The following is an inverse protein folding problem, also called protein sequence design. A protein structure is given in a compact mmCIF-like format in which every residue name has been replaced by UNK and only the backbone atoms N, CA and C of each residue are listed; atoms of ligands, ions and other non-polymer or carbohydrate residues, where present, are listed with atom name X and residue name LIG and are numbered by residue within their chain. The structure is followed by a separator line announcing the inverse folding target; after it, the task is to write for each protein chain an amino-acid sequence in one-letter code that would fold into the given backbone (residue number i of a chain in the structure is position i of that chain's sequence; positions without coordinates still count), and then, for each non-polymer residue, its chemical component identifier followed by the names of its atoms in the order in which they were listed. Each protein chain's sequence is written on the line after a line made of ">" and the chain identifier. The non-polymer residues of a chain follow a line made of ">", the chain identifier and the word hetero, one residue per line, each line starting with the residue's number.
data_IF_804277178309
#
_entry.id   IF_804277178309
#
_cell.length_a   1.000
_cell.length_b   1.000
_cell.length_c   1.000
_cell.angle_alpha   90.00
_cell.angle_beta   90.00
_cell.angle_gamma   90.00
#
_symmetry.space_group_name_H-M   'P 1'
#
loop_
_entity.id
_entity.type
_entity.pdbx_description
1 polymer ?
#
# COMPACT_ATOMS: atom_id res chain seq x y z
N UNK A 1 29.14 -24.03 -69.63
CA UNK A 1 29.20 -25.62 -69.94
C UNK A 1 28.04 -26.06 -69.42
N UNK A 2 26.80 -26.16 -69.33
CA UNK A 2 26.31 -27.54 -69.82
C UNK A 2 26.68 -28.60 -69.46
N UNK A 3 25.22 -29.56 -68.85
CA UNK A 3 23.53 -29.75 -69.95
C UNK A 3 22.85 -30.52 -68.31
N UNK A 4 21.91 -30.02 -68.58
CA UNK A 4 21.04 -30.58 -68.74
C UNK A 4 20.74 -32.14 -69.47
N UNK A 5 19.84 -33.13 -68.34
CA UNK A 5 18.71 -34.03 -69.35
C UNK A 5 18.06 -34.43 -68.43
N UNK A 6 17.10 -33.88 -69.14
CA UNK A 6 15.48 -34.82 -68.66
C UNK A 6 14.95 -35.99 -69.02
N UNK A 7 13.41 -36.71 -68.16
CA UNK A 7 12.91 -37.66 -69.26
C UNK A 7 12.87 -39.18 -68.14
N UNK A 8 12.06 -39.55 -67.56
CA UNK A 8 10.80 -39.93 -68.25
C UNK A 8 9.99 -40.14 -67.16
N UNK A 9 8.45 -40.42 -67.41
CA UNK A 9 7.47 -40.95 -67.04
C UNK A 9 7.19 -42.42 -67.41
N UNK A 10 6.57 -42.94 -66.27
CA UNK A 10 6.10 -44.67 -65.95
C UNK A 10 5.19 -44.74 -65.27
N UNK A 11 3.74 -44.95 -65.99
CA UNK A 11 2.21 -44.94 -65.24
C UNK A 11 2.71 -46.58 -65.12
N UNK A 12 2.06 -47.26 -64.00
CA UNK A 12 1.62 -48.77 -63.81
C UNK A 12 0.93 -48.69 -62.77
N UNK A 13 -0.81 -49.03 -63.33
CA UNK A 13 -1.59 -49.06 -62.78
C UNK A 13 -1.36 -50.52 -61.17
N UNK A 14 -2.41 -50.49 -60.17
CA UNK A 14 -2.81 -51.90 -60.02
C UNK A 14 -2.18 -52.35 -58.43
N UNK A 15 -2.71 -52.46 -57.47
CA UNK A 15 -2.78 -52.96 -56.42
C UNK A 15 -3.49 -53.02 -55.49
N UNK A 16 -4.41 -53.51 -54.94
CA UNK A 16 -5.75 -53.67 -54.34
C UNK A 16 -5.46 -53.20 -52.83
N UNK A 17 -6.51 -52.75 -52.52
CA UNK A 17 -7.65 -52.32 -51.34
C UNK A 17 -7.11 -53.21 -50.28
N UNK A 18 -6.00 -53.10 -48.80
CA UNK A 18 -6.30 -53.69 -47.43
C UNK A 18 -6.60 -52.88 -47.08
N UNK A 19 -7.78 -53.16 -46.72
CA UNK A 19 -8.41 -52.83 -45.36
C UNK A 19 -8.17 -53.20 -44.17
N UNK A 20 -6.65 -52.15 -43.12
CA UNK A 20 -6.40 -51.96 -42.63
C UNK A 20 -7.40 -52.35 -40.54
N UNK A 21 -7.38 -53.17 -40.12
CA UNK A 21 -8.57 -53.34 -39.05
C UNK A 21 -7.88 -52.22 -38.02
N UNK A 22 -9.18 -51.48 -37.86
CA UNK A 22 -9.40 -50.15 -36.94
C UNK A 22 -8.50 -50.42 -35.52
N UNK A 23 -7.46 -49.48 -35.48
CA UNK A 23 -6.78 -49.59 -34.29
C UNK A 23 -7.86 -48.84 -33.36
N UNK A 24 -8.26 -49.81 -32.08
CA UNK A 24 -8.67 -49.09 -30.63
C UNK A 24 -7.90 -47.73 -30.69
N UNK A 25 -8.35 -46.94 -30.87
CA UNK A 25 -7.70 -45.61 -30.03
C UNK A 25 -8.34 -45.57 -28.35
N UNK A 26 -6.54 -45.92 -28.05
CA UNK A 26 -6.86 -46.26 -26.12
C UNK A 26 -7.23 -44.54 -25.64
N UNK A 27 -8.14 -44.63 -24.73
CA UNK A 27 -8.84 -43.52 -24.19
C UNK A 27 -7.40 -42.58 -23.81
N UNK A 28 -7.34 -41.52 -24.19
CA UNK A 28 -6.61 -40.47 -24.14
C UNK A 28 -6.54 -39.94 -22.80
N UNK A 29 -5.59 -40.62 -21.72
CA UNK A 29 -5.60 -40.34 -20.76
C UNK A 29 -6.16 -38.06 -20.15
N UNK A 30 -7.09 -38.04 -19.79
CA UNK A 30 -7.27 -36.73 -19.81
C UNK A 30 -5.92 -35.83 -19.28
N UNK A 31 -5.23 -35.48 -19.61
CA UNK A 31 -4.09 -34.17 -19.10
C UNK A 31 -5.30 -33.58 -18.10
N UNK A 32 -4.93 -34.07 -16.99
CA UNK A 32 -5.59 -33.31 -15.80
C UNK A 32 -4.88 -31.86 -16.04
N UNK A 33 -5.45 -30.87 -16.17
CA UNK A 33 -5.96 -29.54 -16.29
C UNK A 33 -5.02 -29.28 -15.01
N UNK A 34 -3.75 -29.29 -14.61
CA UNK A 34 -3.22 -28.09 -13.39
C UNK A 34 -3.82 -26.77 -14.05
N UNK A 35 -4.94 -26.77 -13.61
CA UNK A 35 -5.13 -25.26 -12.78
C UNK A 35 -4.72 -24.66 -11.94
N UNK A 36 -3.73 -24.01 -12.16
CA UNK A 36 -2.71 -23.08 -11.11
C UNK A 36 -3.68 -22.75 -10.39
N UNK A 37 -3.93 -23.53 -9.26
CA UNK A 37 -4.88 -22.99 -8.07
C UNK A 37 -4.49 -21.53 -7.88
N UNK A 38 -5.10 -20.62 -7.97
CA UNK A 38 -4.61 -19.17 -7.45
C UNK A 38 -4.93 -19.33 -6.15
N UNK A 39 -3.60 -19.83 -5.56
CA UNK A 39 -4.14 -19.86 -4.10
C UNK A 39 -3.71 -18.51 -3.35
N UNK A 40 -5.24 -18.39 -3.13
CA UNK A 40 -5.49 -17.03 -2.38
C UNK A 40 -4.46 -16.74 -1.38
N UNK A 41 -3.29 -15.60 -1.00
CA UNK A 41 -2.66 -15.43 0.16
C UNK A 41 -3.71 -15.27 1.19
N UNK A 42 -3.20 -15.84 2.40
CA UNK A 42 -3.40 -15.81 3.99
C UNK A 42 -2.85 -14.55 3.80
N UNK A 43 -3.53 -14.19 5.23
CA UNK A 43 -2.52 -13.25 6.35
C UNK A 43 -1.91 -13.90 7.15
N UNK A 44 -0.48 -13.16 6.98
CA UNK A 44 0.70 -13.78 7.80
C UNK A 44 0.55 -13.24 9.38
N UNK A 45 1.19 -14.07 10.21
CA UNK A 45 1.06 -13.77 11.30
C UNK A 45 2.70 -13.13 11.79
N UNK A 46 2.32 -12.58 13.29
CA UNK A 46 3.58 -11.81 13.66
C UNK A 46 3.63 -12.11 15.24
N UNK A 47 4.60 -12.46 15.36
CA UNK A 47 4.64 -12.72 17.00
C UNK A 47 5.33 -11.75 17.87
N UNK A 48 5.33 -11.16 18.85
CA UNK A 48 5.86 -10.12 19.30
C UNK A 48 6.97 -11.50 20.81
N UNK A 49 7.77 -10.87 20.19
CA UNK A 49 8.68 -12.07 20.92
C UNK A 49 9.54 -11.67 22.17
N UNK A 50 9.96 -10.20 22.47
CA UNK A 50 10.70 -9.42 23.67
C UNK A 50 9.98 -8.19 23.17
N UNK A 51 9.99 -7.43 25.16
CA UNK A 51 9.33 -6.10 24.84
C UNK A 51 10.55 -5.78 26.35
N UNK A 52 11.35 -4.93 25.88
CA UNK A 52 12.37 -4.08 26.95
C UNK A 52 12.31 -2.93 27.53
N UNK A 53 11.29 -2.62 28.37
CA UNK A 53 11.27 -0.82 29.27
C UNK A 53 9.41 -1.38 29.39
N UNK A 54 9.09 0.23 29.36
CA UNK A 54 7.73 -0.13 29.53
C UNK A 54 6.96 0.93 29.07
N UNK A 55 5.85 1.47 28.61
CA UNK A 55 5.00 2.15 27.77
C UNK A 55 4.82 2.04 26.30
N UNK A 56 5.19 0.93 25.57
CA UNK A 56 4.46 0.45 24.11
C UNK A 56 3.05 -0.02 24.09
N UNK A 57 2.45 0.38 23.12
CA UNK A 57 1.01 0.58 22.78
C UNK A 57 1.13 -0.31 21.54
N UNK A 58 -0.36 -0.78 21.18
CA UNK A 58 -0.71 -1.52 19.66
C UNK A 58 -2.07 -0.45 19.66
N UNK A 59 -1.96 0.32 18.48
CA UNK A 59 -3.24 0.55 17.61
C UNK A 59 -3.84 -0.52 16.86
N UNK A 60 -5.07 -0.71 16.45
CA UNK A 60 -5.35 -1.62 15.53
C UNK A 60 -5.89 -0.69 14.52
N UNK A 61 -6.37 -0.91 13.41
CA UNK A 61 -6.52 -0.29 12.18
C UNK A 61 -8.01 0.91 12.42
N UNK A 62 -8.75 0.91 13.89
CA UNK A 62 -9.89 1.47 14.18
C UNK A 62 -9.09 2.42 14.95
N UNK A 63 -7.56 2.71 14.90
CA UNK A 63 -6.98 3.57 16.30
C UNK A 63 -7.55 2.92 17.88
N UNK A 64 -7.92 1.78 17.96
CA UNK A 64 -7.88 1.78 19.58
C UNK A 64 -6.76 0.94 20.20
N UNK A 65 -6.25 1.97 21.15
CA UNK A 65 -5.21 1.46 22.02
C UNK A 65 -5.14 0.41 22.86
N UNK A 66 -4.15 -0.26 22.91
CA UNK A 66 -4.08 -1.41 23.94
C UNK A 66 -2.56 -1.36 23.97
N UNK A 67 -2.33 -2.29 25.02
CA UNK A 67 -0.84 -2.41 25.54
C UNK A 67 -0.04 -3.61 24.91
N UNK A 68 0.96 -3.69 24.45
CA UNK A 68 1.90 -4.13 24.07
C UNK A 68 1.81 -5.52 25.08
N UNK A 69 1.78 -6.97 24.51
CA UNK A 69 2.36 -8.03 25.50
C UNK A 69 3.37 -9.08 24.95
N UNK A 70 4.47 -9.63 25.24
CA UNK A 70 4.99 -10.60 24.95
C UNK A 70 4.33 -12.10 24.51
N UNK A 71 4.67 -12.30 23.93
CA UNK A 71 3.94 -13.83 22.70
C UNK A 71 2.58 -13.01 22.50
N UNK A 72 2.40 -11.83 22.07
CA UNK A 72 0.88 -11.77 21.55
C UNK A 72 1.27 -11.90 20.12
N UNK A 73 0.10 -12.32 19.45
CA UNK A 73 -0.09 -12.13 17.76
C UNK A 73 -0.36 -10.82 17.25
N UNK A 74 -0.06 -10.24 16.31
CA UNK A 74 -0.64 -9.26 15.79
C UNK A 74 -0.50 -9.36 14.39
N UNK A 75 -1.40 -8.38 13.51
CA UNK A 75 -1.68 -8.55 11.90
C UNK A 75 -1.54 -7.12 11.19
N UNK A 76 -1.68 -7.48 10.68
CA UNK A 76 -1.54 -6.24 9.27
C UNK A 76 -2.86 -5.18 9.89
N UNK A 77 -2.50 -4.00 9.55
CA UNK A 77 -3.32 -2.78 10.10
C UNK A 77 -3.04 -2.41 11.40
N UNK A 78 -1.95 -3.19 12.14
CA UNK A 78 -1.48 -2.86 13.38
C UNK A 78 -0.62 -1.71 13.71
N UNK A 79 -0.06 -0.37 14.07
CA UNK A 79 0.48 0.32 14.52
C UNK A 79 1.10 -0.07 15.85
N UNK A 80 2.47 0.33 16.09
CA UNK A 80 3.17 -0.28 17.40
C UNK A 80 3.72 1.15 17.48
N UNK A 81 3.62 1.95 19.12
CA UNK A 81 4.03 2.95 19.40
C UNK A 81 5.12 2.75 20.80
N UNK A 82 6.28 2.98 20.51
CA UNK A 82 6.87 2.90 21.58
C UNK A 82 7.48 3.93 21.98
N UNK A 83 7.11 3.85 23.70
CA UNK A 83 7.88 4.93 24.79
C UNK A 83 9.92 5.28 24.41
N UNK A 84 9.63 5.99 25.40
CA UNK A 84 11.08 6.69 25.64
C UNK A 84 12.20 5.46 25.69
N UNK A 85 11.78 4.56 26.56
CA UNK A 85 12.23 3.41 26.98
C UNK A 85 12.33 2.01 27.00
N UNK A 86 11.24 2.32 25.53
CA UNK A 86 10.75 0.46 25.00
C UNK A 86 10.98 0.24 23.47
N UNK A 87 11.70 -0.82 23.89
CA UNK A 87 12.33 -1.57 22.42
C UNK A 87 11.25 -3.21 22.20
N UNK A 88 11.03 -3.06 21.40
CA UNK A 88 10.19 -4.26 20.69
C UNK A 88 10.68 -5.06 19.55
N UNK A 89 10.81 -6.39 19.54
CA UNK A 89 11.25 -7.84 18.82
C UNK A 89 9.62 -8.24 18.30
N UNK A 90 9.70 -8.45 17.00
CA UNK A 90 8.66 -8.83 16.23
C UNK A 90 9.54 -9.84 15.52
N UNK A 91 8.79 -10.94 15.27
CA UNK A 91 9.27 -12.11 14.64
C UNK A 91 7.59 -12.35 13.58
N UNK A 92 7.77 -12.28 11.99
CA UNK A 92 7.11 -12.84 10.95
C UNK A 92 6.72 -13.73 10.81
N UNK A 93 5.97 -14.44 10.37
CA UNK A 93 6.18 -16.29 10.16
C UNK A 93 6.40 -16.71 8.76
N UNK A 94 7.63 -15.55 7.83
CA UNK A 94 7.96 -15.11 6.65
C UNK A 94 9.37 -15.45 6.97
N UNK A 95 9.64 -15.69 8.73
CA UNK A 95 11.34 -15.54 8.71
C UNK A 95 11.87 -14.10 9.40
N UNK A 96 11.09 -13.04 8.78
CA UNK A 96 11.61 -11.37 9.01
C UNK A 96 11.81 -11.25 10.61
N UNK A 97 12.92 -10.91 11.16
CA UNK A 97 13.04 -10.14 12.58
C UNK A 97 12.79 -8.45 12.54
N UNK A 98 11.78 -7.80 13.20
CA UNK A 98 11.88 -6.62 13.21
C UNK A 98 11.97 -5.92 14.78
N UNK A 99 13.25 -5.34 14.97
CA UNK A 99 13.36 -4.73 16.55
C UNK A 99 12.67 -2.98 16.10
N UNK A 100 11.55 -2.52 16.66
CA UNK A 100 11.32 -1.35 17.00
C UNK A 100 11.79 -0.74 18.40
N UNK A 101 12.86 0.40 17.50
CA UNK A 101 13.43 0.80 19.00
C UNK A 101 12.61 2.20 19.74
N UNK A 102 13.51 2.09 20.75
CA UNK A 102 12.31 3.53 21.82
C UNK A 102 12.38 5.11 20.95
N UNK A 103 11.20 5.20 21.29
CA UNK A 103 10.45 6.64 20.25
C UNK A 103 10.28 6.37 19.12
N UNK A 104 9.78 5.15 18.67
CA UNK A 104 9.06 4.99 17.17
C UNK A 104 7.52 4.81 17.27
N UNK A 105 7.39 4.95 15.81
CA UNK A 105 6.26 5.07 15.25
C UNK A 105 5.70 4.01 14.04
N UNK A 106 5.77 2.51 14.42
CA UNK A 106 5.68 1.86 13.27
C UNK A 106 4.71 1.04 13.05
N UNK A 107 4.51 1.05 11.54
CA UNK A 107 3.25 0.17 11.22
C UNK A 107 3.43 -0.60 10.61
N UNK A 108 2.54 -1.71 9.99
CA UNK A 108 2.61 -2.87 9.52
C UNK A 108 1.30 -3.18 8.57
N UNK A 109 1.45 -2.30 7.26
CA UNK A 109 0.73 -1.77 6.68
C UNK A 109 -0.28 -3.07 5.44
N UNK A 110 0.74 -4.46 5.11
CA UNK A 110 0.42 -5.33 4.49
C UNK A 110 1.41 -6.26 5.32
N UNK A 111 0.55 -7.61 5.44
CA UNK A 111 1.46 -8.73 5.35
C UNK A 111 0.74 -10.33 4.77
N UNK A 112 0.76 -10.35 3.62
CA UNK A 112 0.40 -11.75 2.83
C UNK A 112 1.15 -12.92 2.56
N UNK A 113 0.81 -14.04 2.88
CA UNK A 113 2.08 -15.20 1.55
C UNK A 113 1.00 -16.26 1.52
N UNK A 114 1.65 -17.03 0.62
CA UNK A 114 1.23 -17.96 0.14
C UNK A 114 0.70 -19.30 1.34
N UNK A 115 -0.05 -20.02 1.49
CA UNK A 115 -0.55 -21.17 2.31
C UNK A 115 0.73 -21.62 2.74
N UNK A 116 1.33 -21.70 4.28
CA UNK A 116 1.92 -22.92 4.77
C UNK A 116 2.03 -22.75 6.08
N UNK A 117 2.25 -24.38 6.36
CA UNK A 117 2.31 -24.26 7.78
C UNK A 117 3.41 -23.79 8.44
N UNK A 118 3.39 -22.57 9.30
CA UNK A 118 4.24 -21.88 10.06
C UNK A 118 4.64 -22.56 11.33
N UNK A 119 3.93 -23.73 11.94
CA UNK A 119 3.93 -24.64 12.73
C UNK A 119 5.47 -25.83 12.83
N UNK A 120 5.57 -25.93 11.19
CA UNK A 120 6.91 -26.99 10.83
C UNK A 120 8.28 -26.44 10.55
N UNK A 121 8.23 -24.85 10.42
CA UNK A 121 9.47 -24.04 10.14
C UNK A 121 10.29 -24.23 11.72
N UNK A 122 11.59 -24.20 11.22
CA UNK A 122 12.26 -23.55 12.45
C UNK A 122 12.72 -22.47 11.91
N UNK A 123 12.24 -21.50 12.85
CA UNK A 123 12.31 -20.16 12.91
C UNK A 123 14.13 -19.98 12.88
N UNK A 124 15.03 -20.54 13.61
CA UNK A 124 16.48 -20.56 13.74
C UNK A 124 17.35 -20.70 13.21
N UNK A 125 17.05 -21.63 12.16
CA UNK A 125 18.07 -22.13 10.94
C UNK A 125 17.30 -21.45 9.48
N UNK A 126 16.36 -20.88 9.18
CA UNK A 126 15.39 -20.98 8.39
C UNK A 126 16.49 -19.36 7.51
N UNK A 127 17.26 -19.74 6.88
CA UNK A 127 17.79 -18.83 6.10
C UNK A 127 17.14 -17.82 5.17
N UNK A 128 15.84 -18.47 4.33
CA UNK A 128 15.02 -18.25 3.46
C UNK A 128 13.41 -17.97 3.99
N UNK A 129 12.86 -17.03 3.19
CA UNK A 129 11.63 -16.94 3.82
C UNK A 129 10.73 -18.76 2.91
N UNK A 130 9.86 -19.35 3.90
CA UNK A 130 9.15 -20.37 3.61
C UNK A 130 8.25 -20.58 2.67
N UNK A 131 7.49 -19.52 2.07
CA UNK A 131 6.56 -19.40 1.39
C UNK A 131 6.43 -17.83 0.35
N UNK A 132 6.07 -17.47 -0.65
CA UNK A 132 5.86 -16.00 -1.08
C UNK A 132 5.53 -15.12 -0.59
N UNK A 133 5.87 -14.18 -0.09
CA UNK A 133 5.14 -13.28 0.70
C UNK A 133 5.23 -11.51 0.31
N UNK A 134 3.79 -11.11 0.26
CA UNK A 134 4.13 -9.38 0.31
C UNK A 134 3.65 -8.84 1.17
N UNK A 135 4.76 -8.13 1.79
CA UNK A 135 5.21 -7.35 2.86
C UNK A 135 5.08 -5.67 2.82
N UNK A 136 4.58 -5.15 3.43
CA UNK A 136 4.60 -3.80 3.77
C UNK A 136 4.69 -3.05 4.81
N UNK A 137 5.74 -2.44 4.97
CA UNK A 137 5.93 -1.64 6.45
C UNK A 137 5.61 -0.24 6.51
N UNK A 138 5.71 0.65 7.27
CA UNK A 138 6.41 2.32 7.39
C UNK A 138 6.76 2.47 8.76
N UNK A 139 7.23 3.32 8.40
CA UNK A 139 7.93 4.12 9.75
C UNK A 139 7.70 5.65 9.54
N UNK A 140 6.80 6.43 10.45
CA UNK A 140 6.40 7.49 10.81
C UNK A 140 7.41 8.37 11.25
N UNK A 141 8.29 7.73 12.55
CA UNK A 141 8.79 8.07 13.38
C UNK A 141 9.38 7.41 14.10
N UNK A 142 11.22 7.42 14.14
CA UNK A 142 11.90 6.74 15.07
C UNK A 142 12.89 5.68 14.68
N UNK A 143 13.36 4.88 15.32
CA UNK A 143 13.91 3.83 14.33
C UNK A 143 13.47 2.11 14.16
N UNK A 144 14.11 1.66 13.17
CA UNK A 144 13.99 0.14 13.18
C UNK A 144 15.01 -0.33 12.85
N UNK A 145 15.33 -1.81 13.27
CA UNK A 145 16.49 -2.49 12.78
C UNK A 145 15.65 -4.00 11.85
N UNK A 146 15.69 -4.46 10.89
CA UNK A 146 15.14 -5.25 10.31
C UNK A 146 16.18 -6.13 9.79
N UNK A 147 16.07 -7.30 10.20
CA UNK A 147 16.13 -8.36 9.39
C UNK A 147 15.75 -9.52 8.90
N UNK A 148 15.62 -9.13 7.65
CA UNK A 148 14.98 -9.68 6.77
C UNK A 148 15.59 -11.53 5.65
N UNK A 149 15.01 -12.65 6.07
CA UNK A 149 15.54 -13.63 5.63
C UNK A 149 15.22 -13.40 3.70
N UNK A 150 16.09 -14.34 2.81
CA UNK A 150 16.14 -14.70 1.49
C UNK A 150 14.87 -14.71 1.21
N UNK A 151 14.11 -13.60 0.50
CA UNK A 151 13.05 -13.37 -0.42
C UNK A 151 13.20 -14.24 -1.48
N UNK A 152 11.95 -15.17 -1.66
CA UNK A 152 11.41 -15.72 -2.82
C UNK A 152 11.43 -15.01 -4.70
N UNK A 153 11.47 -15.48 -5.45
CA UNK A 153 11.11 -14.64 -6.64
C UNK A 153 9.76 -13.85 -6.63
N UNK A 154 8.80 -14.41 -6.57
CA UNK A 154 7.45 -13.39 -6.34
C UNK A 154 7.23 -12.51 -5.08
N UNK A 155 8.70 -12.61 -4.04
CA UNK A 155 7.93 -11.69 -2.72
C UNK A 155 8.21 -10.54 -3.09
N UNK A 156 7.12 -9.48 -2.53
CA UNK A 156 7.88 -8.63 -2.24
C UNK A 156 7.96 -7.65 -0.99
N UNK A 157 8.86 -6.84 -0.90
CA UNK A 157 8.85 -6.21 0.66
C UNK A 157 9.47 -4.99 0.76
N UNK A 158 8.85 -3.96 1.19
CA UNK A 158 8.77 -2.41 1.20
C UNK A 158 9.00 -2.04 2.63
N UNK A 159 9.52 -0.79 3.07
CA UNK A 159 9.50 -0.03 3.84
C UNK A 159 9.08 1.22 3.22
N UNK A 160 8.05 1.59 3.83
CA UNK A 160 7.70 3.23 3.51
C UNK A 160 8.26 4.30 4.96
N UNK A 161 8.69 5.47 4.04
CA UNK A 161 9.34 6.85 5.06
C UNK A 161 8.19 7.78 4.76
N UNK A 162 8.73 8.34 5.49
CA UNK A 162 7.75 10.10 5.19
C UNK A 162 8.19 10.83 3.81
N UNK A 163 9.37 10.36 3.28
CA UNK A 163 10.79 11.21 2.11
C UNK A 163 10.89 9.81 0.64
N UNK A 164 9.83 8.64 0.99
CA UNK A 164 10.23 7.32 0.07
C UNK A 164 10.28 6.19 0.70
N UNK A 165 10.45 5.39 0.21
CA UNK A 165 9.94 3.72 0.15
C UNK A 165 11.74 3.28 -0.01
N UNK A 166 11.79 2.15 0.99
CA UNK A 166 12.98 1.00 0.53
C UNK A 166 12.43 -0.20 0.03
N UNK A 167 12.87 -0.63 -0.98
CA UNK A 167 12.67 -2.40 -1.58
C UNK A 167 13.46 -2.76 -0.95
N UNK A 168 13.58 -4.20 -0.91
CA UNK A 168 14.15 -5.36 -0.13
C UNK A 168 14.43 -6.50 -0.69
N UNK A 169 15.19 -7.54 -0.97
CA UNK A 169 15.43 -8.27 -1.41
C UNK A 169 16.12 -9.73 -0.49
N UNK A 170 15.93 -9.52 0.74
CA UNK A 170 17.06 -10.12 2.11
C UNK A 170 18.45 -9.43 2.08
N UNK A 171 17.96 -8.65 3.49
CA UNK A 171 18.63 -7.46 3.78
C UNK A 171 18.89 -7.18 5.40
N UNK A 172 19.67 -7.07 5.94
CA UNK A 172 19.97 -6.62 7.16
C UNK A 172 19.52 -5.47 7.37
N UNK A 173 19.47 -4.37 7.63
CA UNK A 173 19.15 -2.71 7.48
C UNK A 173 18.21 -2.26 8.77
N UNK A 174 19.16 -1.18 9.13
CA UNK A 174 18.41 0.14 9.66
C UNK A 174 18.22 0.90 9.59
N UNK A 175 16.84 1.76 9.57
CA UNK A 175 15.81 3.04 9.34
C UNK A 175 16.10 3.43 10.35
N UNK A 176 16.00 4.98 10.34
CA UNK A 176 16.02 5.91 11.72
C UNK A 176 14.93 7.11 10.79
N UNK A 177 13.78 7.76 11.44
CA UNK A 177 13.05 8.84 10.67
C UNK A 177 12.92 9.63 11.41
N UNK A 178 13.71 11.09 11.47
CA UNK A 178 13.36 11.83 12.13
C UNK A 178 13.12 13.51 11.64
N UNK A 179 11.34 13.55 12.02
CA UNK A 179 10.65 14.84 11.35
C UNK A 179 11.68 16.07 11.78
N UNK A 180 12.33 16.16 12.94
CA UNK A 180 13.05 17.39 13.38
C UNK A 180 14.11 17.39 12.71
N UNK A 181 14.79 16.44 11.89
CA UNK A 181 16.55 16.87 10.67
C UNK A 181 15.79 16.98 9.85
N UNK A 182 15.55 18.69 9.33
CA UNK A 182 15.13 18.90 7.95
C UNK A 182 15.96 18.85 6.92
N UNK A 183 17.48 18.57 7.29
CA UNK A 183 18.05 18.15 6.52
C UNK A 183 18.19 16.97 5.73
N UNK A 184 18.09 15.55 6.47
CA UNK A 184 18.03 14.53 6.57
C UNK A 184 17.02 13.87 7.40
N UNK A 185 15.86 14.12 7.16
CA UNK A 185 14.42 13.28 7.89
C UNK A 185 14.24 11.99 8.23
N UNK A 186 15.52 11.21 6.78
CA UNK A 186 15.79 9.54 7.06
C UNK A 186 16.71 9.43 6.94
N UNK A 187 17.23 8.26 7.48
CA UNK A 187 18.61 7.62 7.34
C UNK A 187 18.48 6.23 7.39
N UNK A 188 19.12 5.68 6.36
CA UNK A 188 19.21 4.25 6.00
C UNK A 188 20.51 3.74 6.15
N UNK A 189 20.83 2.48 7.34
CA UNK A 189 22.22 2.29 6.62
C UNK A 189 22.24 0.44 6.23
N UNK A 190 22.41 -0.29 5.94
CA UNK A 190 22.46 -1.34 5.16
C UNK A 190 23.83 -2.01 6.01
N UNK A 191 23.64 -3.55 6.85
CA UNK A 191 24.24 -4.50 7.22
C UNK A 191 24.78 -5.04 6.25
N UNK A 192 23.80 -6.08 5.67
CA UNK A 192 24.11 -6.92 4.74
C UNK A 192 23.21 -6.72 3.64
N UNK A 193 23.65 -7.05 2.37
CA UNK A 193 22.65 -7.34 1.43
C UNK A 193 22.59 -5.79 0.32
N UNK A 194 21.12 -5.52 0.02
CA UNK A 194 21.35 -4.33 -1.00
C UNK A 194 19.48 -3.74 -0.70
N UNK A 195 19.44 -2.49 -0.65
CA UNK A 195 18.51 -1.75 -0.33
C UNK A 195 18.08 -0.66 -1.56
N UNK A 196 17.10 -1.25 -2.32
CA UNK A 196 16.64 0.02 -3.30
C UNK A 196 15.82 0.73 -2.98
N UNK A 197 16.27 2.15 -2.78
CA UNK A 197 15.64 3.47 -1.80
C UNK A 197 15.27 4.06 -2.75
N UNK A 198 14.24 4.89 -2.90
CA UNK A 198 13.01 5.52 -4.21
C UNK A 198 12.82 6.43 -3.79
N UNK A 199 12.80 7.71 -4.01
CA UNK A 199 11.78 8.99 -3.42
C UNK A 199 11.41 10.12 -4.52
N UNK A 200 11.51 11.23 -4.08
CA UNK A 200 10.69 11.67 -5.28
C UNK A 200 12.24 12.36 -6.03
N UNK A 201 13.40 12.31 -5.12
CA UNK A 201 14.42 12.87 -6.06
C UNK A 201 15.28 11.71 -6.71
N UNK A 202 14.40 10.71 -6.92
CA UNK A 202 15.18 9.27 -7.74
C UNK A 202 15.42 8.25 -6.80
N UNK A 203 15.76 7.27 -7.11
CA UNK A 203 16.34 6.15 -6.94
C UNK A 203 17.50 6.01 -6.67
N UNK A 204 17.85 5.18 -5.75
CA UNK A 204 19.27 4.88 -5.16
C UNK A 204 19.88 3.38 -4.73
N UNK A 205 20.53 2.81 -4.99
CA UNK A 205 21.33 1.32 -4.34
C UNK A 205 21.82 1.69 -3.49
N UNK A 206 21.82 1.21 -2.48
CA UNK A 206 22.50 1.42 -1.17
C UNK A 206 22.59 -0.33 -0.37
N UNK A 207 24.23 -0.61 -1.02
CA UNK A 207 24.67 -1.76 -0.58
C UNK A 207 25.25 -2.10 0.76
N UNK A 208 25.41 -3.06 1.19
CA UNK A 208 26.41 -3.41 2.75
C UNK A 208 27.37 -2.69 3.08
N UNK A 209 27.30 -2.45 4.37
CA UNK A 209 27.97 -1.94 4.98
C UNK A 209 28.01 0.30 4.69
N UNK A 210 27.37 0.44 3.89
CA UNK A 210 26.49 1.56 3.15
C UNK A 210 25.70 2.38 4.02
N UNK A 211 25.59 3.57 4.11
CA UNK A 211 24.50 4.69 4.54
C UNK A 211 24.06 5.41 3.90
N UNK A 212 22.95 6.06 3.93
CA UNK A 212 22.57 7.45 3.09
C UNK A 212 21.55 8.07 3.47
N UNK A 213 21.85 9.18 3.65
CA UNK A 213 20.13 10.37 3.97
C UNK A 213 19.60 10.68 3.41
N UNK A 214 18.54 11.14 3.18
CA UNK A 214 17.54 11.54 2.43
C UNK A 214 16.84 12.64 2.89
N UNK A 215 16.98 13.71 1.90
CA UNK A 215 16.40 15.05 2.23
C UNK A 215 14.59 15.19 2.30
N UNK A 216 14.54 16.05 2.89
CA UNK A 216 12.86 16.42 3.11
C UNK A 216 12.37 16.57 1.23
N UNK A 217 13.28 16.65 0.08
CA UNK A 217 12.89 16.86 -1.19
C UNK A 217 13.27 15.70 -1.79
N UNK A 218 13.52 14.47 -1.33
CA UNK A 218 14.06 13.45 -1.66
C UNK A 218 15.51 13.33 -1.94
N UNK A 219 16.42 14.35 -2.23
CA UNK A 219 17.74 14.37 -2.67
C UNK A 219 18.76 13.41 -1.56
N UNK A 220 19.66 12.62 -2.51
CA UNK A 220 21.03 11.43 -1.37
C UNK A 220 21.93 12.10 -0.80
N UNK A 221 22.22 12.08 0.66
CA UNK A 221 23.04 12.51 1.02
C UNK A 221 24.23 11.00 1.51
N UNK A 222 25.48 10.47 0.96
CA UNK A 222 26.35 9.58 1.75
C UNK A 222 26.67 10.55 3.22
N UNK A 223 26.79 9.30 3.82
CA UNK A 223 27.41 9.45 5.22
C UNK A 223 26.78 10.39 6.05
N UNK A 224 25.29 10.68 6.28
CA UNK A 224 24.54 11.82 7.31
C UNK A 224 25.02 11.62 8.48
N UNK A 225 25.17 12.51 9.21
CA UNK A 225 25.08 12.41 10.57
C UNK A 225 24.47 11.42 11.49
N UNK A 226 24.85 10.75 12.37
CA UNK A 226 24.46 9.74 13.03
C UNK A 226 24.33 8.37 12.04
N UNK A 227 24.71 8.37 10.77
CA UNK A 227 24.63 6.82 9.94
C UNK A 227 25.84 5.78 10.69
N UNK A 228 26.57 6.33 11.13
CA UNK A 228 28.03 5.74 12.08
C UNK A 228 27.01 4.89 13.30
N UNK A 229 26.43 5.61 13.91
CA UNK A 229 25.59 5.27 14.79
C UNK A 229 24.68 4.30 14.89
N UNK A 230 24.11 4.60 13.63
CA UNK A 230 22.84 4.01 13.33
C UNK A 230 22.88 1.94 12.58
N UNK A 231 24.45 2.62 11.79
CA UNK A 231 25.03 0.77 11.21
C UNK A 231 25.26 0.21 12.35
N UNK A 232 26.37 0.68 13.22
CA UNK A 232 26.86 0.22 14.66
C UNK A 232 25.43 -0.49 15.22
N UNK A 233 24.56 0.53 15.60
CA UNK A 233 23.52 -0.16 16.32
C UNK A 233 22.52 -1.38 15.69
N UNK A 234 22.56 -1.39 14.27
CA UNK A 234 21.87 -2.09 13.46
C UNK A 234 22.77 -3.37 13.36
N UNK A 235 24.35 -3.35 13.58
CA UNK A 235 25.30 -4.84 13.85
C UNK A 235 24.94 -5.62 15.09
N UNK A 236 24.83 -4.41 15.92
CA UNK A 236 25.13 -5.32 17.53
C UNK A 236 23.31 -5.46 17.89
N UNK A 237 21.89 -5.15 16.99
CA UNK A 237 21.02 -5.56 17.45
C UNK A 237 20.59 -6.97 16.73
N UNK A 238 21.16 -7.03 15.08
CA UNK A 238 20.48 -8.46 14.95
C UNK A 238 21.19 -9.78 15.41
N UNK A 239 22.56 -9.74 15.92
CA UNK A 239 22.45 -10.96 16.49
C UNK A 239 21.50 -11.36 17.81
N UNK A 240 21.25 -10.43 18.42
CA UNK A 240 20.21 -10.48 19.65
C UNK A 240 19.15 -10.65 19.68
N UNK A 241 18.49 -9.91 17.93
CA UNK A 241 17.08 -10.19 17.71
C UNK A 241 17.38 -11.85 17.10
N UNK A 242 18.07 -12.57 16.62
CA UNK A 242 18.04 -13.78 16.04
C UNK A 242 18.04 -14.53 17.36
N UNK A 243 19.11 -14.28 18.16
CA UNK A 243 18.98 -15.00 19.75
C UNK A 243 17.74 -15.08 20.43
N UNK A 244 16.79 -13.99 19.91
CA UNK A 244 15.52 -14.16 20.93
C UNK A 244 14.07 -15.46 20.17
N UNK A 245 14.71 -15.46 19.17
CA UNK A 245 13.80 -16.22 17.69
C UNK A 245 13.63 -17.59 18.80
N UNK A 246 12.63 -17.80 19.35
CA UNK A 246 12.50 -19.18 20.22
C UNK A 246 11.89 -21.04 18.47
N UNK A 247 12.68 -21.83 18.74
CA UNK A 247 12.77 -22.77 17.39
C UNK A 247 11.04 -22.75 17.28
N UNK A 248 10.44 -22.90 18.45
CA UNK A 248 8.76 -23.49 18.00
C UNK A 248 8.13 -21.95 18.22
N UNK A 249 8.16 -20.82 17.41
CA UNK A 249 7.60 -19.56 17.42
C UNK A 249 6.35 -19.16 16.93
N UNK A 250 5.73 -20.51 16.09
CA UNK A 250 4.01 -20.17 15.70
C UNK A 250 3.47 -21.26 16.32
N UNK A 251 4.21 -22.24 16.93
CA UNK A 251 3.59 -23.22 17.50
C UNK A 251 2.22 -22.98 18.33
N UNK A 252 0.90 -23.41 18.07
CA UNK A 252 -0.11 -22.71 18.62
C UNK A 252 -0.67 -21.38 18.31
N UNK A 253 -0.39 -20.89 16.72
CA UNK A 253 -0.86 -20.10 16.24
C UNK A 253 -2.37 -20.11 16.07
N UNK A 254 -3.34 -19.53 15.98
CA UNK A 254 -4.19 -19.79 15.32
C UNK A 254 -4.36 -19.66 13.76
N UNK A 255 -5.30 -20.66 12.90
CA UNK A 255 -4.70 -20.94 11.86
C UNK A 255 -5.27 -19.94 11.07
N UNK A 256 -4.10 -19.31 9.96
CA UNK A 256 -4.25 -17.73 9.52
C UNK A 256 -6.06 -18.01 8.82
N UNK A 257 -6.15 -16.57 9.19
CA UNK A 257 -7.73 -16.23 8.15
C UNK A 257 -7.36 -16.64 7.08
N UNK A 258 -7.89 -16.56 6.66
CA UNK A 258 -7.93 -16.21 4.44
C UNK A 258 -7.74 -14.87 5.11
N UNK A 259 -6.95 -14.19 4.21
CA UNK A 259 -6.46 -13.04 3.79
C UNK A 259 -7.71 -11.99 3.59
N UNK A 260 -8.50 -11.08 4.27
CA UNK A 260 -9.37 -10.73 3.68
C UNK A 260 -8.89 -9.93 2.52
N UNK A 261 -9.81 -10.09 1.22
CA UNK A 261 -9.16 -9.16 0.22
C UNK A 261 -8.62 -7.97 0.41
N UNK A 262 -7.36 -7.87 0.43
CA UNK A 262 -6.57 -6.63 0.89
C UNK A 262 -8.05 -5.58 0.67
N UNK A 263 -8.21 -4.72 1.86
CA UNK A 263 -9.03 -3.61 1.30
C UNK A 263 -7.78 -2.95 0.21
N UNK A 264 -8.08 -3.02 -0.82
CA UNK A 264 -7.89 -2.08 -2.05
C UNK A 264 -6.72 -2.92 -2.67
N UNK A 265 -6.33 -4.19 -2.59
CA UNK A 265 -5.79 -4.71 -3.89
C UNK A 265 -6.24 -6.00 -3.94
N UNK A 266 -6.61 -6.42 -5.27
CA UNK A 266 -7.17 -7.23 -6.31
C UNK A 266 -5.86 -7.83 -6.87
N UNK A 267 -4.67 -7.26 -6.74
CA UNK A 267 -3.39 -7.97 -7.43
C UNK A 267 -3.00 -8.96 -6.92
N UNK A 268 -2.74 -10.00 -7.79
CA UNK A 268 -2.01 -10.83 -7.78
C UNK A 268 -0.29 -10.45 -7.42
N UNK A 269 0.49 -11.89 -7.17
CA UNK A 269 1.62 -11.56 -6.57
C UNK A 269 2.29 -11.30 -8.17
N UNK A 270 2.01 -12.00 -9.08
CA UNK A 270 2.77 -12.04 -10.06
C UNK A 270 2.43 -10.57 -10.73
N UNK A 271 0.92 -10.00 -10.67
CA UNK A 271 1.06 -8.58 -10.54
C UNK A 271 1.57 -7.25 -9.93
N UNK A 272 1.65 -7.70 -8.62
CA UNK A 272 3.06 -6.44 -8.36
C UNK A 272 4.50 -6.93 -8.70
N UNK A 273 4.78 -7.74 -8.74
CA UNK A 273 6.12 -8.31 -9.54
C UNK A 273 6.48 -7.66 -10.95
N UNK A 274 5.46 -7.56 -11.49
CA UNK A 274 5.23 -7.06 -12.86
C UNK A 274 5.71 -5.30 -12.53
N UNK A 275 4.62 -5.12 -12.20
CA UNK A 275 4.84 -3.93 -11.67
C UNK A 275 5.88 -3.23 -11.21
N UNK A 276 6.83 -3.65 -9.90
CA UNK A 276 8.06 -3.86 -9.64
C UNK A 276 9.08 -3.72 -10.10
N UNK A 277 9.45 -5.13 -11.47
CA UNK A 277 10.59 -4.58 -12.18
C UNK A 277 10.08 -3.39 -13.35
N UNK A 278 8.87 -3.34 -13.80
CA UNK A 278 8.70 -2.23 -14.37
C UNK A 278 9.24 -1.12 -13.60
N UNK A 279 8.76 -0.52 -13.23
CA UNK A 279 9.33 0.74 -11.67
C UNK A 279 10.94 0.56 -11.71
N UNK A 280 11.75 -0.53 -11.66
CA UNK A 280 12.88 -0.17 -11.51
C UNK A 280 13.45 -0.18 -13.70
N UNK A 281 12.50 0.01 -14.35
CA UNK A 281 13.12 0.38 -16.12
C UNK A 281 12.87 1.80 -16.04
N UNK A 282 12.04 2.65 -15.13
CA UNK A 282 11.38 3.62 -15.05
C UNK A 282 10.34 4.13 -15.64
N UNK A 283 9.79 5.15 -16.19
CA UNK A 283 8.30 5.50 -15.94
C UNK A 283 7.88 5.04 -17.45
N UNK A 284 8.23 5.07 -18.30
CA UNK A 284 7.93 4.63 -19.79
C UNK A 284 7.45 2.91 -19.55
N UNK A 285 8.31 2.19 -19.07
CA UNK A 285 8.21 0.69 -18.79
C UNK A 285 6.79 0.45 -17.78
N UNK A 286 6.88 1.12 -17.09
CA UNK A 286 6.21 0.73 -15.46
C UNK A 286 4.78 1.38 -16.23
N UNK A 287 4.46 2.76 -16.96
CA UNK A 287 2.96 2.89 -17.68
C UNK A 287 2.71 1.69 -18.40
N UNK A 288 3.82 1.28 -19.38
CA UNK A 288 3.48 0.35 -20.02
C UNK A 288 2.66 -1.25 -19.89
N UNK A 289 3.70 -1.80 -18.66
CA UNK A 289 2.88 -2.22 -17.53
C UNK A 289 1.65 -2.08 -17.04
N UNK A 290 1.68 -1.13 -16.86
CA UNK A 290 -0.12 -0.90 -16.15
C UNK A 290 -0.87 -0.89 -16.91
N UNK A 291 -0.76 -0.21 -18.31
CA UNK A 291 -1.62 -0.16 -19.34
C UNK A 291 -2.06 -2.04 -19.32
N UNK A 292 -0.97 -2.87 -19.54
CA UNK A 292 -1.44 -3.87 -20.20
C UNK A 292 -1.93 -4.93 -19.11
N UNK A 293 -1.49 -4.92 -17.83
CA UNK A 293 -2.36 -5.36 -16.59
C UNK A 293 -3.64 -4.58 -16.25
N UNK A 294 -4.05 -3.43 -16.56
CA UNK A 294 -5.25 -3.10 -16.62
C UNK A 294 -6.02 -3.31 -17.64
N UNK A 295 -5.62 -4.08 -19.02
CA UNK A 295 -6.54 -4.35 -19.87
C UNK A 295 -6.86 -6.06 -19.63
N UNK A 296 -5.73 -6.60 -18.96
CA UNK A 296 -5.82 -7.97 -18.80
C UNK A 296 -7.29 -7.80 -17.17
N UNK A 297 -7.06 -6.93 -16.45
CA UNK A 297 -7.64 -6.62 -15.49
C UNK A 297 -8.17 -5.42 -14.95
N UNK A 298 -10.11 -4.95 -15.36
CA UNK A 298 -10.36 -4.03 -15.60
C UNK A 298 -10.44 -3.75 -13.92
N UNK A 299 -10.93 -4.73 -13.53
CA UNK A 299 -11.60 -4.29 -12.28
C UNK A 299 -10.56 -4.05 -11.21
N UNK A 300 -9.40 -4.48 -11.28
CA UNK A 300 -7.94 -4.06 -10.57
C UNK A 300 -7.47 -3.10 -10.89
N UNK A 301 -7.60 -2.17 -11.86
CA UNK A 301 -7.05 -1.03 -12.40
C UNK A 301 -7.04 0.02 -11.59
N UNK A 302 -7.52 0.25 -10.18
CA UNK A 302 -6.86 1.21 -9.12
C UNK A 302 -6.41 0.83 -8.23
N UNK A 303 -6.24 -0.50 -8.14
CA UNK A 303 -5.05 -1.20 -7.03
C UNK A 303 -3.75 -1.31 -7.90
N UNK A 304 -3.83 -1.66 -9.26
CA UNK A 304 -2.32 -1.90 -10.31
C UNK A 304 -1.97 -0.63 -10.41
N UNK A 305 -2.79 0.84 -10.33
CA UNK A 305 -2.56 1.82 -10.74
C UNK A 305 -1.70 2.55 -9.20
N UNK A 306 -2.54 2.42 -8.05
CA UNK A 306 -1.69 2.46 -6.87
C UNK A 306 -0.63 2.09 -6.37
N UNK A 307 -0.80 0.60 -6.45
CA UNK A 307 0.82 0.40 -6.49
C UNK A 307 1.72 0.51 -7.40
N UNK A 308 1.78 0.70 -8.53
CA UNK A 308 2.33 1.28 -9.46
C UNK A 308 2.85 2.94 -9.32
N UNK A 309 2.30 3.71 -8.50
CA UNK A 309 2.64 5.08 -8.19
C UNK A 309 3.22 5.04 -6.41
N UNK A 310 2.92 3.87 -5.95
CA UNK A 310 3.84 3.77 -4.63
C UNK A 310 5.20 3.53 -5.40
N UNK A 311 5.21 2.39 -6.34
CA UNK A 311 6.70 1.71 -6.72
C UNK A 311 7.47 3.10 -7.08
N UNK A 312 6.70 4.23 -7.85
CA UNK A 312 7.81 4.91 -8.80
C UNK A 312 6.93 6.08 -8.48
N UNK A 313 6.37 6.89 -7.17
CA UNK A 313 5.80 8.23 -6.95
C UNK A 313 5.83 9.34 -8.43
N UNK A 314 6.95 9.35 -9.07
CA UNK A 314 7.15 10.64 -10.37
C UNK A 314 6.35 10.17 -11.32
N UNK A 315 5.97 8.83 -11.58
CA UNK A 315 4.85 8.20 -12.59
C UNK A 315 3.55 8.46 -12.11
N UNK A 316 3.29 8.69 -10.97
CA UNK A 316 1.85 8.74 -10.32
C UNK A 316 0.79 9.19 -11.14
N UNK A 317 0.94 10.70 -12.09
CA UNK A 317 0.59 11.03 -12.31
C UNK A 317 -0.51 10.16 -13.94
N UNK A 318 1.34 10.03 -14.63
CA UNK A 318 0.94 9.44 -15.89
C UNK A 318 0.32 7.70 -15.75
N UNK A 319 0.72 7.24 -14.55
CA UNK A 319 0.61 5.86 -13.92
C UNK A 319 -1.49 5.70 -14.41
N UNK A 320 -2.06 7.01 -13.27
CA UNK A 320 -3.13 7.20 -13.10
C UNK A 320 -3.94 7.12 -14.25
N UNK A 321 -3.32 8.33 -15.32
CA UNK A 321 -4.09 8.70 -16.81
C UNK A 321 -3.91 7.29 -17.52
N UNK A 322 -3.13 6.47 -17.61
CA UNK A 322 -2.96 4.76 -18.28
C UNK A 322 -3.99 4.40 -17.76
N UNK A 323 -3.99 3.78 -16.55
CA UNK A 323 -4.74 3.05 -16.23
C UNK A 323 -6.75 3.86 -16.12
N UNK A 324 -6.76 5.15 -16.28
CA UNK A 324 -7.98 5.51 -16.35
C UNK A 324 -8.46 5.44 -17.70
N UNK A 325 -7.58 5.50 -19.22
CA UNK A 325 -7.58 5.65 -19.99
C UNK A 325 -8.61 3.87 -20.56
N UNK A 326 -8.40 3.08 -19.53
CA UNK A 326 -7.93 1.32 -20.46
C UNK A 326 -9.31 1.09 -19.50
N UNK A 327 -9.39 1.95 -18.24
CA UNK A 327 -11.19 1.47 -17.33
C UNK A 327 -11.64 2.96 -17.26
N UNK A 328 -12.41 3.21 -17.67
CA UNK A 328 -12.57 4.52 -17.45
C UNK A 328 -14.34 4.48 -16.66
N UNK A 329 -14.11 3.68 -16.47
CA UNK A 329 -15.78 3.19 -15.61
C UNK A 329 -15.39 3.69 -13.87
N UNK A 330 -13.73 3.10 -13.85
CA UNK A 330 -13.02 3.00 -12.88
C UNK A 330 -12.36 4.73 -12.53
N UNK A 331 -12.14 5.23 -13.18
CA UNK A 331 -11.45 6.25 -13.39
C UNK A 331 -11.41 7.23 -11.92
N UNK A 332 -13.07 7.51 -11.55
CA UNK A 332 -12.66 8.24 -10.16
C UNK A 332 -12.23 7.51 -9.10
N UNK A 333 -12.29 5.94 -9.13
CA UNK A 333 -11.64 5.19 -8.05
C UNK A 333 -9.92 5.35 -8.11
N UNK A 334 -9.72 5.16 -9.46
CA UNK A 334 -8.11 5.35 -9.79
C UNK A 334 -7.79 5.89 -9.32
N UNK A 335 -7.86 7.62 -9.43
CA UNK A 335 -7.51 8.88 -9.62
C UNK A 335 -7.45 9.10 -7.81
N UNK A 336 -8.35 8.49 -6.88
CA UNK A 336 -8.16 8.83 -5.58
C UNK A 336 -7.85 7.56 -4.96
N UNK A 337 -7.60 6.31 -5.35
CA UNK A 337 -6.57 5.12 -4.93
C UNK A 337 -4.61 6.35 -5.17
N UNK A 338 -4.40 6.84 -6.31
CA UNK A 338 -3.14 7.01 -6.61
C UNK A 338 -2.85 8.12 -5.70
N UNK A 339 -3.68 9.02 -5.62
CA UNK A 339 -4.03 10.73 -4.94
C UNK A 339 -3.71 9.79 -3.23
N UNK A 340 -4.21 9.20 -2.40
CA UNK A 340 -4.07 8.54 -1.51
C UNK A 340 -2.40 8.14 -1.59
N UNK A 341 -2.09 7.64 -2.48
CA UNK A 341 -0.62 7.27 -2.46
C UNK A 341 0.83 8.51 -2.46
N UNK A 342 0.03 9.26 -2.99
CA UNK A 342 0.79 10.74 -3.38
C UNK A 342 0.18 11.47 -3.46
N UNK A 343 -0.52 11.99 -2.10
CA UNK A 343 -0.90 13.43 -1.87
C UNK A 343 -0.93 14.14 -2.58
N UNK A 344 0.60 14.94 -2.42
CA UNK A 344 1.69 15.96 -2.89
C UNK A 344 0.82 16.38 -4.37
N UNK A 345 0.62 15.51 -5.51
CA UNK A 345 0.02 15.09 -6.93
C UNK A 345 -1.21 14.91 -6.93
N UNK A 346 -1.91 15.20 -5.97
CA UNK A 346 -3.18 14.74 -5.69
C UNK A 346 -4.21 15.93 -6.70
N UNK A 347 -3.95 17.42 -7.18
CA UNK A 347 -4.30 18.58 -8.12
C UNK A 347 -4.05 18.04 -9.62
N UNK A 348 -2.66 17.47 -9.67
CA UNK A 348 -2.00 16.93 -10.83
C UNK A 348 -2.95 15.68 -11.47
N UNK A 349 -3.04 14.80 -10.75
CA UNK A 349 -3.78 13.69 -10.82
C UNK A 349 -5.38 13.80 -11.08
N UNK A 350 -5.75 14.49 -10.30
CA UNK A 350 -7.66 14.72 -10.80
C UNK A 350 -7.80 15.41 -12.20
N UNK A 351 -6.65 16.66 -12.05
CA UNK A 351 -6.88 17.04 -13.24
C UNK A 351 -6.60 16.24 -15.30
N UNK A 352 -5.41 16.10 -14.62
CA UNK A 352 -4.99 14.56 -16.09
C UNK A 352 -6.00 13.72 -15.82
N UNK A 353 -6.62 12.73 -15.16
CA UNK A 353 -7.56 12.10 -15.08
C UNK A 353 -8.59 12.81 -15.42
N UNK A 354 -9.06 13.65 -15.45
CA UNK A 354 -10.40 14.10 -15.37
C UNK A 354 -10.07 14.42 -17.40
N UNK A 355 -9.46 15.18 -18.05
CA UNK A 355 -9.04 15.45 -18.98
C UNK A 355 -8.85 14.23 -19.90
N UNK A 356 -8.17 13.26 -19.69
CA UNK A 356 -8.27 11.95 -20.33
C UNK A 356 -9.97 11.40 -20.16
N UNK A 357 -10.60 11.28 -19.23
CA UNK A 357 -11.94 10.76 -19.21
C UNK A 357 -12.54 12.01 -18.60
N UNK A 358 -13.27 12.79 -19.77
CA UNK A 358 -13.79 14.29 -18.89
C UNK A 358 -15.55 13.76 -18.32
N UNK A 359 -16.11 12.78 -18.53
CA UNK A 359 -16.79 11.83 -18.00
C UNK A 359 -17.40 12.05 -17.18
N UNK A 360 -16.24 11.43 -16.62
CA UNK A 360 -15.66 11.68 -15.28
C UNK A 360 -15.37 12.56 -14.10
N UNK A 361 -15.38 13.90 -14.60
CA UNK A 361 -14.84 14.88 -14.35
C UNK A 361 -15.15 14.73 -13.25
N UNK A 362 -16.71 15.00 -12.69
CA UNK A 362 -17.24 15.81 -11.06
C UNK A 362 -16.92 14.61 -10.35
N UNK A 363 -16.57 12.63 -10.10
CA UNK A 363 -16.76 12.01 -9.70
C UNK A 363 -14.97 11.98 -9.46
N UNK A 364 -13.90 12.40 -10.48
CA UNK A 364 -12.92 11.97 -10.18
C UNK A 364 -12.62 13.61 -9.08
N UNK A 365 -13.00 14.53 -9.15
CA UNK A 365 -12.91 15.81 -8.07
C UNK A 365 -13.15 14.92 -6.81
N UNK A 366 -14.73 14.78 -6.64
CA UNK A 366 -14.84 14.44 -5.66
C UNK A 366 -14.35 13.31 -4.92
N UNK A 367 -14.00 12.06 -5.57
CA UNK A 367 -13.04 11.39 -4.88
C UNK A 367 -11.97 11.35 -4.41
N UNK A 368 -10.91 11.95 -5.87
CA UNK A 368 -9.52 12.52 -5.35
C UNK A 368 -9.70 13.43 -3.32
N UNK A 369 -10.51 14.49 -3.84
CA UNK A 369 -10.75 15.38 -2.56
C UNK A 369 -11.25 14.66 -1.24
N UNK A 370 -11.97 13.31 -1.58
CA UNK A 370 -12.40 12.53 0.08
C UNK A 370 -10.96 11.96 0.16
N UNK A 371 -9.93 11.75 -1.10
CA UNK A 371 -8.39 11.14 -0.74
C UNK A 371 -7.47 11.80 0.02
N UNK A 372 -7.37 12.97 -0.38
CA UNK A 372 -6.20 14.32 -0.03
C UNK A 372 -7.31 15.75 0.07
N UNK A 373 -7.75 15.46 1.53
CA UNK A 373 -9.30 16.66 1.95
C UNK A 373 -8.37 17.65 1.74
N UNK A 374 -7.15 18.01 2.63
CA UNK A 374 -6.35 19.35 2.75
C UNK A 374 -6.13 19.87 0.94
N UNK A 375 -6.51 19.56 0.09
CA UNK A 375 -6.03 19.44 -1.17
C UNK A 375 -7.21 20.18 -2.27
N UNK A 376 -8.60 20.20 -1.71
CA UNK A 376 -9.41 19.72 -2.06
C UNK A 376 -9.73 21.28 -3.20
N UNK A 377 -9.78 22.43 -2.74
CA UNK A 377 -9.57 24.12 -3.22
C UNK A 377 -8.61 23.89 -4.19
N UNK A 378 -7.84 23.00 -4.37
CA UNK A 378 -6.42 23.44 -5.50
C UNK A 378 -6.78 22.03 -6.45
N UNK A 379 -7.20 21.21 -6.00
CA UNK A 379 -8.22 19.98 -7.02
C UNK A 379 -9.27 20.96 -7.98
N UNK A 380 -10.49 21.39 -7.32
CA UNK A 380 -11.71 21.97 -7.86
C UNK A 380 -10.64 22.72 -8.47
N UNK A 381 -9.90 24.08 -8.46
CA UNK A 381 -9.40 24.93 -9.64
C UNK A 381 -8.70 23.86 -10.69
N UNK A 382 -7.78 23.05 -10.50
CA UNK A 382 -7.06 22.11 -11.51
C UNK A 382 -7.88 20.79 -12.29
N UNK A 383 -8.71 20.77 -11.81
CA UNK A 383 -10.05 19.73 -12.86
C UNK A 383 -10.97 21.26 -13.35
N UNK A 384 -11.09 22.12 -13.07
CA UNK A 384 -12.24 23.19 -13.78
C UNK A 384 -11.34 23.63 -15.04
N UNK A 385 -10.05 23.86 -14.71
CA UNK A 385 -9.38 24.71 -15.97
C UNK A 385 -8.96 23.27 -17.04
N UNK A 386 -8.75 21.86 -16.60
CA UNK A 386 -8.62 20.94 -17.39
C UNK A 386 -9.76 20.76 -18.27
N UNK A 387 -11.05 20.61 -17.48
CA UNK A 387 -12.50 20.14 -18.86
C UNK A 387 -13.31 21.58 -18.28
N UNK A 388 -12.84 22.60 -19.27
CA UNK A 388 -13.57 23.59 -19.34
C UNK A 388 -15.16 23.54 -19.52
N UNK A 389 -15.54 22.45 -20.40
CA UNK A 389 -16.81 22.06 -20.98
C UNK A 389 -17.61 21.21 -19.56
N UNK A 390 -16.94 21.40 -18.99
CA UNK A 390 -17.63 20.43 -17.26
C UNK A 390 -18.01 21.52 -16.08
N UNK A 391 -19.12 21.22 -15.44
CA UNK A 391 -19.91 22.11 -14.86
C UNK A 391 -18.97 22.20 -13.92
N UNK A 392 -18.43 23.49 -13.45
CA UNK A 392 -17.49 24.37 -12.67
C UNK A 392 -18.06 24.30 -11.24
N UNK A 393 -19.35 24.71 -10.99
CA UNK A 393 -19.84 24.84 -9.79
C UNK A 393 -20.10 23.41 -9.34
N UNK A 394 -20.89 22.19 -10.29
CA UNK A 394 -20.54 20.79 -9.54
C UNK A 394 -19.22 20.39 -8.99
N UNK A 395 -18.16 20.78 -9.79
CA UNK A 395 -16.81 20.34 -9.47
C UNK A 395 -16.85 20.96 -8.08
N UNK A 396 -16.99 22.16 -7.82
CA UNK A 396 -16.25 22.68 -6.59
C UNK A 396 -17.29 22.13 -5.35
N UNK A 397 -18.49 21.41 -6.00
CA UNK A 397 -19.45 21.25 -4.95
C UNK A 397 -19.28 20.08 -4.47
N UNK A 398 -18.59 19.21 -5.53
CA UNK A 398 -18.45 17.41 -5.23
C UNK A 398 -16.75 17.77 -4.37
N UNK A 399 -15.88 18.40 -4.75
CA UNK A 399 -14.95 18.59 -3.87
C UNK A 399 -15.14 18.84 -2.86
N UNK A 400 -15.87 20.35 -2.50
CA UNK A 400 -16.45 20.30 -0.75
C UNK A 400 -16.53 19.04 -0.13
N UNK A 401 -17.92 18.55 -0.91
CA UNK A 401 -18.46 17.08 -0.36
C UNK A 401 -17.43 16.34 0.22
N UNK A 402 -16.62 15.54 -1.10
CA UNK A 402 -15.52 14.61 -1.01
C UNK A 402 -14.69 14.82 0.19
N UNK A 403 -14.00 16.50 0.49
CA UNK A 403 -13.49 16.89 1.76
C UNK A 403 -13.63 16.71 3.65
N UNK A 404 -15.17 16.84 3.18
CA UNK A 404 -16.38 16.65 3.95
C UNK A 404 -16.27 15.06 4.73
N UNK A 405 -16.44 14.02 3.42
CA UNK A 405 -16.66 13.22 4.05
C UNK A 405 -15.54 12.11 4.93
N UNK A 406 -14.23 12.82 4.10
CA UNK A 406 -12.98 12.37 5.02
C UNK A 406 -12.88 13.05 6.98
N UNK A 407 -13.62 14.08 7.38
CA UNK A 407 -14.16 14.50 8.78
C UNK A 407 -14.71 13.76 9.19
N UNK A 408 -15.20 12.84 9.35
CA UNK A 408 -16.41 12.16 9.90
C UNK A 408 -15.17 10.65 10.59
N UNK A 409 -15.78 10.34 11.66
CA UNK A 409 -15.42 9.58 11.64
C UNK A 409 -16.29 7.99 11.72
N UNK A 410 -16.44 7.40 10.84
CA UNK A 410 -17.21 6.22 10.76
C UNK A 410 -18.31 5.99 9.61
N UNK A 411 -18.25 6.17 8.63
CA UNK A 411 -19.45 6.10 7.69
C UNK A 411 -19.19 4.93 6.47
N UNK A 412 -19.65 3.54 7.38
CA UNK A 412 -19.20 2.59 6.25
C UNK A 412 -20.04 2.81 5.09
N UNK A 413 -19.33 2.12 3.57
CA UNK A 413 -19.34 2.21 2.47
C UNK A 413 -20.87 1.47 2.48
N UNK A 414 -22.18 2.33 2.19
CA UNK A 414 -22.69 1.91 1.27
C UNK A 414 -22.89 1.75 -0.23
N UNK A 415 -23.33 0.73 -0.89
CA UNK A 415 -23.29 0.69 -2.25
C UNK A 415 -24.33 1.79 -2.75
N UNK A 416 -24.16 2.86 -3.56
CA UNK A 416 -24.75 3.40 -3.81
C UNK A 416 -26.04 2.60 -4.94
N UNK A 417 -27.08 2.97 -4.78
CA UNK A 417 -27.69 2.22 -5.81
C UNK A 417 -28.39 2.81 -6.78
N UNK A 418 -27.87 2.62 -7.97
CA UNK A 418 -28.24 3.25 -9.15
C UNK A 418 -29.44 2.62 -9.90
N UNK A 419 -30.88 2.97 -9.75
CA UNK A 419 -31.79 2.69 -10.47
C UNK A 419 -32.75 3.51 -10.03
N UNK A 420 -33.44 4.48 -10.78
CA UNK A 420 -34.83 4.20 -11.24
C UNK A 420 -35.02 5.60 -11.01
N UNK A 421 -35.21 6.31 -12.70
CA UNK A 421 -36.14 7.58 -13.18
C UNK A 421 -37.67 6.55 -13.45
N UNK A 422 -38.20 7.58 -12.46
CA UNK A 422 -39.58 7.58 -12.39
C UNK A 422 -39.97 9.42 -12.16
N UNK A 423 -40.56 9.73 -13.31
CA UNK A 423 -41.29 11.13 -13.91
C UNK A 423 -42.70 10.63 -12.75
N UNK A 424 -43.16 12.11 -12.00
CA UNK A 424 -44.63 12.05 -12.32
C UNK A 424 -44.27 13.84 -11.52
N UNK A 425 -44.56 14.65 -12.18
CA UNK A 425 -46.01 15.41 -12.22
C UNK A 425 -46.68 16.14 -10.75
N UNK A 426 -46.60 17.51 -10.37
CA UNK A 426 -47.56 18.24 -9.77
C UNK A 426 -48.59 17.71 -9.18
N UNK A 427 -48.99 18.70 -7.84
CA UNK A 427 -49.76 18.74 -7.03
C UNK A 427 -50.08 19.99 -5.93
N UNK A 428 -50.39 21.07 -6.49
CA UNK A 428 -50.29 22.13 -5.61
C UNK A 428 -51.50 22.27 -4.86
N UNK A 429 -50.98 22.61 -3.68
CA UNK A 429 -52.33 23.73 -2.84
C UNK A 429 -51.88 23.96 -1.09
N UNK A 430 -51.47 24.60 -1.01
CA UNK A 430 -52.08 25.89 0.31
C UNK A 430 -53.47 25.78 0.51
N UNK A 431 -54.41 26.07 1.80
CA UNK A 431 -53.72 26.80 2.33
C UNK A 431 -54.72 26.30 3.84
N UNK A 432 -54.39 26.26 5.41
CA UNK A 432 -55.62 26.71 6.12
C UNK A 432 -55.04 26.54 7.49
N UNK A 433 -55.13 27.50 8.45
CA UNK A 433 -55.17 28.30 9.16
C UNK A 433 -55.94 27.35 10.56
N UNK A 434 -55.66 28.56 11.78
CA UNK A 434 -56.14 28.25 13.06
C UNK A 434 -55.25 27.31 13.54
N UNK A 435 -54.73 28.13 15.27
CA UNK A 435 -55.02 28.87 16.04
C UNK A 435 -54.75 28.23 17.55
N UNK A 436 -54.18 29.08 18.18
CA UNK A 436 -54.56 28.96 20.28
C UNK A 436 -53.28 28.49 20.97
N UNK A 437 -52.52 29.75 21.36
CA UNK A 437 -52.34 30.22 22.76
C UNK A 437 -51.08 29.45 23.74
N UNK A 438 -51.01 29.94 24.07
CA UNK A 438 -50.12 30.13 25.64
C UNK A 438 -48.75 29.19 26.25
N UNK A 439 -48.48 30.14 27.00
CA UNK A 439 -47.47 29.74 27.71
C UNK A 439 -45.86 29.67 27.80
N UNK A 440 -45.41 30.99 27.53
CA UNK A 440 -44.51 31.24 28.86
C UNK A 440 -43.53 30.70 30.14
N UNK A 441 -42.38 30.79 29.28
CA UNK A 441 -41.38 31.10 30.24
C UNK A 441 -39.95 31.26 29.80
N UNK A 442 -39.09 32.36 30.38
CA UNK A 442 -37.82 32.68 30.05
C UNK A 442 -36.69 31.49 31.02
N UNK A 443 -36.04 31.36 30.10
CA UNK A 443 -34.58 31.27 31.26
C UNK A 443 -33.55 31.98 30.73
N UNK A 444 -32.73 32.55 31.58
CA UNK A 444 -31.67 33.51 31.02
C UNK A 444 -30.00 33.33 31.16
N UNK A 445 -29.23 33.86 30.06
CA UNK A 445 -28.26 32.97 29.95
C UNK A 445 -26.97 32.97 30.64
N UNK A 446 -26.40 31.41 30.83
CA UNK A 446 -25.33 31.05 31.61
C UNK A 446 -24.06 32.02 31.44
N UNK A 447 -23.76 32.72 32.34
CA UNK A 447 -22.54 33.53 32.55
C UNK A 447 -21.31 32.40 32.70
N UNK A 448 -20.13 32.94 31.53
CA UNK A 448 -19.05 32.20 31.61
C UNK A 448 -18.38 32.81 33.10
N UNK A 449 -17.76 31.58 33.79
CA UNK A 449 -16.44 31.68 34.37
C UNK A 449 -15.30 32.17 34.08
N UNK A 450 -14.66 33.28 34.90
CA UNK A 450 -13.48 33.91 35.02
C UNK A 450 -12.27 33.29 35.45
N UNK A 451 -11.44 33.38 34.95
CA UNK A 451 -10.04 32.47 35.17
C UNK A 451 -9.49 33.10 36.89
N UNK A 452 -9.26 32.55 37.31
CA UNK A 452 -8.16 32.83 38.67
C UNK A 452 -7.13 33.51 38.39
N UNK A 453 -6.63 34.46 39.48
CA UNK A 453 -5.16 35.08 39.37
C UNK A 453 -4.06 34.88 39.01
N UNK A 454 -2.91 34.98 38.53
CA UNK A 454 -1.68 34.22 38.44
C UNK A 454 -0.60 34.96 39.55
N UNK A 455 0.00 33.88 40.08
CA UNK A 455 0.53 34.79 41.03
C UNK A 455 1.72 35.20 41.21
N UNK A 456 2.31 36.29 41.98
CA UNK A 456 3.16 37.48 41.47
C UNK A 456 4.30 36.14 42.23
N UNK A 457 5.80 36.54 41.57
CA UNK A 457 6.87 35.80 42.16
C UNK A 457 7.20 37.20 43.28
N UNK A 458 8.13 35.90 44.55
CA UNK A 458 8.49 36.59 45.51
C UNK A 458 10.10 36.71 45.51
N UNK A 459 10.42 38.23 45.96
CA UNK A 459 11.53 38.42 45.77
C UNK A 459 12.36 37.78 46.25
N UNK A 460 13.84 37.62 45.97
CA UNK A 460 14.84 36.58 46.56
C UNK A 460 15.73 37.37 47.69
N UNK A 461 15.84 36.96 49.58
CA UNK A 461 16.13 37.81 49.95
C UNK A 461 17.83 36.66 50.07
N UNK A 462 18.75 37.46 49.78
CA UNK A 462 20.63 37.39 50.32
C UNK A 462 21.12 36.18 50.88
#
# INVERSE_FOLDING_TARGET
>A
MRNIFSVLLALSLGAPLHLAPAQTVAPVKAAQNSQAQSSSMILGNIRVLKIEGSGGKILDASGNSSPLKEGAFIRQGTTIKTGKETSVTLLFDNGTTVNVKPDSDFSIENFAQDPFNSSDVDYQTTKSEPSSSVTRLKVSEGTIVVDIAKLKKNSSFQIATPVGSAGIRGTSLGISCNRNNQTNPVTLAVATGVVQMKTAGGSRAVGGGQSVGVGSTGGFSANPPGAQQLQTATTQTIPAMQQSVPPNAFQGCPPPAPAPPAAGSTLSAAQMATVQAASEQGTDALVAAVEALAAESPEAAADIAAAAADALPTAATNVAVAAAQIAPAAAAQIAASVAQVAPAAAPQIASSVAAAVPAAAVQVAQSVASAAPQSATAIATAVIAAVPTANATAISAATQAGSQQSTQPGGGNQPVNTGDQGTSTQGQSLPGATGGTTGGSGTPPRSTPTPPPVPTPTPASN
#
